data_IF_987833723946
#
_entry.id   IF_987833723946
#
_cell.length_a   1.000
_cell.length_b   1.000
_cell.length_c   1.000
_cell.angle_alpha   90.00
_cell.angle_beta   90.00
_cell.angle_gamma   90.00
#
_symmetry.space_group_name_H-M   'P 1'
#
loop_
_entity.id
_entity.type
_entity.pdbx_description
1 polymer ?
#
# COMPACT_ATOMS: atom_id res chain seq x y z
N UNK A 1 -7.67 10.16 -20.57
CA UNK A 1 -8.60 10.92 -19.34
C UNK A 1 -7.53 9.48 -18.35
N UNK A 2 -7.74 8.08 -18.49
CA UNK A 2 -7.98 7.29 -17.59
C UNK A 2 -6.26 6.78 -17.03
N UNK A 3 -5.32 7.26 -17.80
CA UNK A 3 -4.15 7.12 -16.74
C UNK A 3 -3.82 8.05 -15.80
N UNK A 4 -4.43 9.49 -15.95
CA UNK A 4 -4.12 10.54 -14.76
C UNK A 4 -4.85 10.16 -13.47
N UNK A 5 -6.37 9.55 -13.70
CA UNK A 5 -7.27 9.25 -12.47
C UNK A 5 -6.67 8.53 -12.05
N UNK A 6 -6.24 7.07 -12.94
CA UNK A 6 -5.62 5.90 -12.28
C UNK A 6 -4.21 6.13 -11.23
N UNK A 7 -3.25 7.29 -12.05
CA UNK A 7 -2.51 7.62 -11.31
C UNK A 7 -2.72 8.50 -10.13
N UNK A 8 -3.80 8.99 -9.98
CA UNK A 8 -4.14 9.91 -8.56
C UNK A 8 -4.38 8.87 -7.60
N UNK A 9 -5.43 8.06 -7.95
CA UNK A 9 -5.91 7.35 -7.37
C UNK A 9 -4.60 6.29 -5.85
N UNK A 10 -3.85 5.74 -6.79
CA UNK A 10 -2.96 5.48 -5.89
C UNK A 10 -1.61 6.27 -5.56
N UNK A 11 -1.77 7.34 -5.93
CA UNK A 11 -1.05 8.62 -4.92
C UNK A 11 -1.88 8.80 -4.08
N UNK A 12 -3.54 9.16 -3.87
CA UNK A 12 -4.64 8.86 -3.03
C UNK A 12 -4.31 7.95 -1.75
N UNK A 13 -4.11 6.79 -2.41
CA UNK A 13 -4.39 5.32 -1.59
C UNK A 13 -2.88 5.73 -0.42
N UNK A 14 -1.45 5.82 -1.25
CA UNK A 14 -0.67 5.64 -0.94
C UNK A 14 -0.47 7.09 0.82
N UNK A 15 -0.85 7.99 0.47
CA UNK A 15 -0.58 9.70 0.95
C UNK A 15 -1.86 9.01 2.43
N UNK A 16 -3.08 8.29 2.19
CA UNK A 16 -3.46 7.99 3.09
C UNK A 16 -3.10 6.63 4.02
N UNK A 17 -2.52 5.99 3.42
CA UNK A 17 -1.83 4.71 4.16
C UNK A 17 -1.10 5.53 5.05
N UNK A 18 0.25 6.56 4.24
CA UNK A 18 1.12 7.00 4.99
C UNK A 18 0.13 7.62 6.48
N UNK A 19 -0.70 8.38 6.58
CA UNK A 19 -1.56 9.69 7.23
C UNK A 19 -1.67 8.42 7.98
N UNK A 20 -2.65 7.01 7.89
CA UNK A 20 -3.08 6.21 8.65
C UNK A 20 -1.42 6.09 9.73
N UNK A 21 -0.75 5.48 9.30
CA UNK A 21 0.12 5.33 9.99
C UNK A 21 0.79 5.77 11.06
N UNK A 22 0.94 7.28 10.83
CA UNK A 22 1.41 9.10 11.41
C UNK A 22 0.24 9.56 12.45
N UNK A 23 -1.00 8.70 12.35
CA UNK A 23 -1.89 8.94 13.27
C UNK A 23 -2.54 8.04 13.84
N UNK A 24 -1.68 7.01 14.14
CA UNK A 24 -2.12 5.99 14.97
C UNK A 24 -1.76 6.48 16.44
N UNK A 25 -0.72 6.76 16.89
CA UNK A 25 -0.51 7.72 18.21
C UNK A 25 -1.60 8.46 18.69
N UNK A 26 -1.91 9.17 17.78
CA UNK A 26 -2.75 10.26 18.39
C UNK A 26 -3.98 10.10 18.22
N UNK A 27 -4.66 9.36 17.10
CA UNK A 27 -6.07 9.53 16.99
C UNK A 27 -6.54 8.18 16.30
N UNK A 28 -6.72 6.93 16.89
CA UNK A 28 -7.12 5.71 16.75
C UNK A 28 -8.52 5.80 15.54
N UNK A 29 -9.35 6.96 15.71
CA UNK A 29 -10.51 7.32 14.58
C UNK A 29 -10.10 8.02 13.55
N UNK A 30 -8.97 8.93 13.55
CA UNK A 30 -8.57 9.01 12.16
C UNK A 30 -7.74 8.10 11.40
N UNK A 31 -6.99 7.18 12.25
CA UNK A 31 -6.06 6.18 11.50
C UNK A 31 -7.15 5.50 10.72
N UNK A 32 -7.92 5.18 11.46
CA UNK A 32 -9.07 3.62 10.76
C UNK A 32 -9.36 4.57 9.75
N UNK A 33 -9.93 5.66 9.71
CA UNK A 33 -10.83 6.27 8.54
C UNK A 33 -9.55 6.57 7.27
N UNK A 34 -8.62 7.15 7.84
CA UNK A 34 -7.31 6.45 6.50
C UNK A 34 -7.21 5.50 6.09
N UNK A 35 -6.90 4.22 6.63
CA UNK A 35 -6.61 3.41 6.71
C UNK A 35 -7.78 2.87 5.11
N UNK A 36 -8.84 2.49 5.76
CA UNK A 36 -9.90 2.53 5.12
C UNK A 36 -10.50 3.25 3.94
N UNK A 37 -10.25 4.28 4.03
CA UNK A 37 -10.40 5.44 2.80
C UNK A 37 -9.22 4.90 1.54
N UNK A 38 -7.90 4.90 2.40
CA UNK A 38 -6.43 4.17 1.53
C UNK A 38 -7.07 2.96 0.84
N UNK A 39 -7.20 1.91 1.89
CA UNK A 39 -8.24 0.90 0.91
C UNK A 39 -9.13 0.98 -0.37
N UNK A 40 -9.95 1.89 0.27
CA UNK A 40 -11.01 1.72 -0.90
C UNK A 40 -10.72 2.68 -2.28
N UNK A 41 -9.29 3.76 -2.04
CA UNK A 41 -8.59 4.40 -3.35
C UNK A 41 -8.05 3.58 -3.93
N UNK A 42 -7.49 3.00 -3.26
CA UNK A 42 -6.71 1.38 -3.83
C UNK A 42 -7.84 0.47 -4.63
N UNK A 43 -8.66 0.36 -4.22
CA UNK A 43 -9.72 -0.55 -5.24
C UNK A 43 -9.92 -0.11 -6.37
N UNK A 44 -10.83 1.00 -5.43
CA UNK A 44 -10.71 1.88 -7.20
C UNK A 44 -9.19 1.77 -7.88
N UNK A 45 -8.00 2.11 -8.04
CA UNK A 45 -7.02 2.04 -8.51
C UNK A 45 -6.72 0.50 -9.59
N UNK A 46 -7.04 -0.04 -8.58
CA UNK A 46 -7.22 -1.52 -8.93
C UNK A 46 -8.31 -1.94 -10.42
N UNK A 47 -9.93 -1.16 -9.93
CA UNK A 47 -10.90 -1.14 -11.42
C UNK A 47 -10.53 -0.66 -12.11
N UNK A 48 -9.97 0.20 -12.13
CA UNK A 48 -10.06 1.60 -13.05
C UNK A 48 -8.52 0.81 -13.96
N UNK A 49 -7.26 0.24 -13.31
CA UNK A 49 -6.56 -0.45 -14.43
C UNK A 49 -6.76 -1.38 -14.65
N UNK A 50 -7.80 -2.36 -14.43
CA UNK A 50 -8.37 -3.59 -15.32
C UNK A 50 -9.40 -2.77 -16.52
N UNK A 51 -10.31 -2.04 -16.18
CA UNK A 51 -10.91 -1.26 -17.03
C UNK A 51 -10.17 -0.55 -18.29
N UNK A 52 -9.08 0.41 -17.75
CA UNK A 52 -8.65 0.81 -18.61
C UNK A 52 -7.52 0.17 -19.69
N UNK A 53 -6.66 -0.12 -18.67
CA UNK A 53 -5.46 -1.06 -19.63
C UNK A 53 -5.51 -2.18 -19.60
N UNK A 54 -6.74 -3.45 -19.16
CA UNK A 54 -6.31 -5.05 -19.69
C UNK A 54 -8.12 -5.20 -19.91
N UNK A 55 -8.36 -4.69 -20.08
CA UNK A 55 -10.23 -5.20 -20.82
C UNK A 55 -10.85 -6.38 -19.95
N UNK A 56 -10.56 -6.34 -18.41
CA UNK A 56 -10.52 -7.20 -17.13
C UNK A 56 -10.28 -8.80 -17.69
N UNK A 57 -9.12 -8.89 -18.75
CA UNK A 57 -8.06 -10.13 -19.18
C UNK A 57 -7.31 -10.37 -18.10
N UNK A 58 -7.63 -11.28 -17.46
CA UNK A 58 -6.39 -11.78 -16.47
C UNK A 58 -5.16 -11.96 -16.93
N UNK A 59 -5.02 -12.38 -18.54
CA UNK A 59 -3.85 -12.89 -19.17
C UNK A 59 -3.45 -11.68 -19.86
N UNK A 60 -4.00 -10.79 -19.88
CA UNK A 60 -3.51 -9.40 -20.35
C UNK A 60 -2.91 -9.02 -19.13
N UNK A 61 -3.26 -8.86 -18.02
CA UNK A 61 -3.19 -8.07 -16.95
C UNK A 61 -1.32 -9.02 -16.48
N UNK A 62 -1.56 -10.08 -16.83
CA UNK A 62 0.18 -11.01 -15.86
C UNK A 62 0.89 -10.86 -16.96
N UNK A 63 0.32 -10.58 -18.53
CA UNK A 63 1.59 -9.93 -19.56
C UNK A 63 2.33 -8.70 -19.31
N UNK A 64 0.86 -7.78 -19.20
CA UNK A 64 1.59 -6.59 -18.92
C UNK A 64 2.54 -6.58 -18.05
N UNK A 65 2.24 -7.03 -16.55
CA UNK A 65 3.18 -7.21 -15.47
C UNK A 65 4.66 -7.90 -15.83
N UNK A 66 4.47 -9.07 -16.67
CA UNK A 66 5.62 -9.37 -16.74
C UNK A 66 6.58 -8.33 -18.39
N UNK A 67 6.10 -7.46 -18.80
CA UNK A 67 6.85 -6.92 -19.67
C UNK A 67 7.40 -5.94 -18.66
N UNK A 68 7.17 -5.10 -17.63
CA UNK A 68 7.21 -4.42 -16.27
C UNK A 68 7.72 -4.51 -15.91
N UNK A 69 7.84 -6.05 -15.56
CA UNK A 69 9.30 -6.77 -14.67
C UNK A 69 10.25 -6.92 -15.07
N UNK A 70 10.05 -7.16 -16.32
CA UNK A 70 11.65 -7.43 -17.16
C UNK A 70 12.02 -6.06 -17.68
N UNK A 71 11.52 -4.92 -17.82
CA UNK A 71 11.91 -3.81 -17.89
C UNK A 71 12.95 -3.15 -16.59
N UNK A 72 12.12 -3.15 -15.74
CA UNK A 72 12.38 -2.81 -14.50
C UNK A 72 13.66 -4.15 -13.77
N UNK A 73 13.65 -5.31 -13.63
CA UNK A 73 14.30 -5.61 -13.02
C UNK A 73 15.39 -7.29 -13.62
N UNK A 74 14.76 -7.14 -14.91
CA UNK A 74 15.43 -8.04 -15.84
C UNK A 74 14.32 -9.55 -15.94
N UNK A 75 13.62 -9.77 -15.19
CA UNK A 75 12.87 -10.91 -15.17
C UNK A 75 11.41 -10.86 -15.69
N UNK A 76 11.54 -11.80 -16.87
CA UNK A 76 9.97 -11.65 -17.61
C UNK A 76 8.94 -13.00 -16.75
N UNK A 77 8.57 -12.40 -15.59
CA UNK A 77 7.75 -12.83 -14.59
C UNK A 77 6.44 -11.94 -14.44
N UNK A 78 5.39 -12.63 -14.50
CA UNK A 78 4.19 -11.59 -14.31
C UNK A 78 3.25 -12.12 -12.45
N UNK A 79 4.51 -12.44 -11.69
CA UNK A 79 4.26 -13.07 -10.60
C UNK A 79 3.83 -11.40 -9.56
N UNK A 80 4.40 -10.89 -9.97
CA UNK A 80 3.91 -9.41 -9.17
C UNK A 80 2.68 -9.40 -9.79
N UNK A 81 1.66 -9.36 -10.32
CA UNK A 81 -0.08 -9.90 -10.09
C UNK A 81 -0.32 -10.52 -9.40
N UNK A 82 -0.03 -11.36 -9.16
CA UNK A 82 -0.58 -12.61 -7.55
C UNK A 82 -0.34 -11.86 -6.18
N UNK A 83 1.38 -10.93 -6.02
CA UNK A 83 1.91 -9.94 -4.91
C UNK A 83 0.65 -9.08 -4.78
N UNK A 84 0.00 -8.30 -6.01
CA UNK A 84 -1.02 -7.58 -6.27
C UNK A 84 -2.10 -7.71 -5.35
N UNK A 85 -2.37 -8.86 -5.84
CA UNK A 85 -3.88 -9.98 -4.90
C UNK A 85 -4.00 -10.12 -3.88
N UNK A 86 -2.45 -10.53 -3.28
CA UNK A 86 -2.43 -10.83 -1.65
C UNK A 86 -2.50 -9.40 -1.23
N UNK A 87 -1.78 -8.22 -1.91
CA UNK A 87 -1.94 -7.04 -1.07
C UNK A 87 -3.39 -6.43 -0.86
N UNK A 88 -4.10 -6.90 -2.40
CA UNK A 88 -5.60 -6.55 -2.18
C UNK A 88 -5.96 -6.97 -1.31
N UNK A 89 -6.17 -8.34 -1.31
CA UNK A 89 -7.13 -9.50 -0.37
C UNK A 89 -6.55 -8.62 1.58
N UNK A 90 -5.35 -8.46 1.46
CA UNK A 90 -4.77 -8.54 3.49
C UNK A 90 -5.30 -6.88 3.39
N UNK A 91 -5.15 -5.92 2.82
CA UNK A 91 -5.45 -4.78 2.90
C UNK A 91 -7.00 -4.90 3.26
N UNK A 92 -7.35 -5.61 2.36
CA UNK A 92 -9.23 -5.34 2.29
C UNK A 92 -9.93 -6.30 3.79
N UNK A 93 -9.18 -7.26 4.01
CA UNK A 93 -9.51 -7.73 5.30
C UNK A 93 -9.05 -7.74 6.77
N UNK A 94 -8.13 -7.14 6.63
CA UNK A 94 -7.67 -5.93 7.65
C UNK A 94 -8.86 -4.51 7.98
N UNK A 95 -8.99 -4.03 6.93
CA UNK A 95 -9.59 -2.85 6.87
C UNK A 95 -10.73 -3.45 7.40
N UNK A 96 -12.19 -4.96 6.84
CA UNK A 96 -12.84 -5.32 7.45
C UNK A 96 -13.20 -5.51 8.68
N UNK A 97 -11.89 -6.37 8.86
CA UNK A 97 -11.84 -6.49 10.23
C UNK A 97 -11.78 -5.66 11.22
N UNK A 98 -11.02 -4.72 11.37
CA UNK A 98 -10.92 -3.48 11.92
C UNK A 98 -12.39 -2.81 12.05
N UNK A 99 -13.43 -2.77 11.42
CA UNK A 99 -14.37 -2.51 11.15
C UNK A 99 -15.44 -3.52 11.89
N UNK A 100 -15.37 -5.02 11.59
CA UNK A 100 -16.19 -5.80 12.79
C UNK A 100 -16.04 -5.67 13.85
N UNK A 101 -14.68 -5.91 14.55
CA UNK A 101 -14.64 -5.98 15.55
C UNK A 101 -12.86 -5.06 15.89
N UNK A 102 -13.17 -4.09 16.78
CA UNK A 102 -12.65 -3.10 16.98
C UNK A 102 -11.66 -3.36 18.45
N UNK A 103 -12.21 -4.42 19.01
CA UNK A 103 -12.11 -5.16 20.20
C UNK A 103 -10.96 -6.33 19.91
N UNK A 104 -11.56 -6.89 18.92
CA UNK A 104 -10.29 -8.26 18.70
C UNK A 104 -9.28 -7.55 17.89
N UNK A 105 -9.56 -6.67 17.11
CA UNK A 105 -8.27 -5.61 16.07
C UNK A 105 -7.19 -5.02 16.75
N UNK A 106 -7.62 -4.67 18.07
CA UNK A 106 -6.93 -3.85 19.31
C UNK A 106 -6.12 -5.17 19.84
N UNK A 107 -6.42 -6.07 20.14
CA UNK A 107 -5.78 -7.50 21.09
C UNK A 107 -5.07 -8.22 19.77
N UNK A 108 -4.71 -7.45 18.50
CA UNK A 108 -3.81 -7.75 17.69
C UNK A 108 -2.63 -8.52 18.29
N UNK A 109 -2.27 -9.43 18.02
CA UNK A 109 -0.41 -9.89 18.19
C UNK A 109 0.28 -8.74 17.74
N UNK A 110 1.66 -8.48 18.54
CA UNK A 110 2.61 -7.66 17.72
C UNK A 110 2.73 -8.40 17.30
N UNK A 111 2.94 -9.57 16.39
CA UNK A 111 3.92 -9.97 15.26
C UNK A 111 3.19 -9.93 13.95
N UNK A 112 1.72 -10.09 14.32
CA UNK A 112 0.79 -9.71 13.22
C UNK A 112 0.78 -8.38 13.21
N UNK A 113 1.12 -7.70 13.98
CA UNK A 113 0.79 -6.02 13.51
C UNK A 113 2.46 -5.64 12.36
N UNK A 114 3.47 -6.32 13.04
CA UNK A 114 4.38 -6.06 12.52
C UNK A 114 4.37 -6.69 11.21
N UNK A 115 4.26 -7.72 10.91
CA UNK A 115 3.91 -8.23 9.02
C UNK A 115 3.05 -7.28 8.39
N UNK A 116 2.13 -7.42 8.89
CA UNK A 116 1.06 -6.22 8.27
C UNK A 116 1.84 -5.19 7.94
N UNK A 117 2.28 -4.69 8.85
CA UNK A 117 2.97 -3.14 8.64
C UNK A 117 3.78 -3.54 7.34
N UNK A 118 5.13 -4.56 7.78
CA UNK A 118 6.43 -4.40 6.84
C UNK A 118 5.90 -5.10 5.60
N UNK A 119 4.95 -5.64 5.32
CA UNK A 119 4.55 -6.43 4.32
C UNK A 119 3.40 -4.81 3.54
N UNK A 120 2.95 -4.58 3.76
CA UNK A 120 2.17 -3.22 3.19
C UNK A 120 3.33 -1.97 3.03
N UNK A 121 4.37 -1.59 3.53
CA UNK A 121 5.81 -0.64 3.68
C UNK A 121 6.66 -1.68 2.61
N UNK A 122 6.95 -2.67 2.52
CA UNK A 122 7.54 -3.63 1.63
C UNK A 122 6.68 -3.42 -0.54
N UNK A 123 5.42 -3.67 -0.37
CA UNK A 123 4.61 -3.29 -1.33
C UNK A 123 4.87 -1.58 -1.89
N UNK A 124 4.37 -0.61 -1.11
CA UNK A 124 4.76 0.63 -0.91
C UNK A 124 5.98 0.86 -1.57
N UNK A 125 7.00 0.28 -0.98
CA UNK A 125 8.58 0.81 -1.21
C UNK A 125 8.86 0.10 -2.90
N UNK A 126 8.20 -0.92 -3.14
CA UNK A 126 8.85 -1.25 -4.60
C UNK A 126 7.95 -0.73 -5.28
N UNK A 127 6.78 -0.45 -5.27
CA UNK A 127 5.58 0.43 -6.22
C UNK A 127 5.83 2.34 -6.27
N UNK A 128 6.53 2.66 -5.11
CA UNK A 128 7.03 4.12 -5.68
C UNK A 128 8.81 3.94 -5.90
N UNK A 129 9.39 2.95 -5.35
CA UNK A 129 10.69 3.30 -5.22
C UNK A 129 11.44 2.48 -6.66
N UNK A 130 10.89 1.38 -6.82
CA UNK A 130 11.25 0.46 -8.00
C UNK A 130 10.76 0.58 -9.10
N UNK A 131 9.35 0.74 -9.07
CA UNK A 131 8.91 0.47 -10.14
C UNK A 131 8.21 1.84 -10.80
N UNK A 132 8.29 3.00 -9.64
CA UNK A 132 8.02 4.50 -10.00
C UNK A 132 8.96 5.18 -10.94
N UNK A 133 8.88 5.97 -11.62
CA UNK A 133 9.30 6.28 -12.93
C UNK A 133 9.57 8.04 -12.33
N UNK A 134 10.54 9.18 -12.92
CA UNK A 134 10.19 10.46 -12.48
C UNK A 134 10.15 11.31 -10.85
N UNK A 135 9.36 11.73 -10.54
CA UNK A 135 9.37 12.70 -9.90
C UNK A 135 8.40 11.52 -9.00
N UNK A 136 7.31 10.84 -8.89
CA UNK A 136 7.17 10.08 -8.03
C UNK A 136 7.92 8.95 -7.43
N UNK A 137 9.05 9.26 -8.01
CA UNK A 137 10.24 8.21 -6.70
C UNK A 137 10.73 8.85 -5.86
N UNK A 138 10.53 9.98 -6.07
CA UNK A 138 11.76 11.02 -4.86
C UNK A 138 10.72 11.31 -3.87
N UNK A 139 9.12 11.25 -4.03
CA UNK A 139 7.92 11.68 -3.02
C UNK A 139 8.12 9.83 -2.29
N UNK A 140 7.80 8.63 -3.22
CA UNK A 140 8.19 7.70 -2.24
C UNK A 140 9.01 7.39 -1.72
N UNK A 141 10.19 8.11 -2.30
CA UNK A 141 11.75 7.99 -1.06
C UNK A 141 11.34 8.63 -0.11
N UNK A 142 11.20 9.68 -0.21
CA UNK A 142 10.61 10.76 1.15
C UNK A 142 9.89 10.00 1.69
N UNK A 143 8.71 9.71 1.32
CA UNK A 143 7.62 8.88 2.58
C UNK A 143 8.41 7.65 3.20
N UNK A 144 8.94 7.07 2.14
CA UNK A 144 9.35 5.89 3.06
C UNK A 144 10.08 5.94 4.19
N UNK A 145 11.34 7.26 3.84
CA UNK A 145 12.38 7.41 5.18
C UNK A 145 11.29 8.10 6.11
N UNK A 146 10.43 9.25 5.84
CA UNK A 146 9.92 9.68 6.89
C UNK A 146 8.77 8.76 7.60
N UNK A 147 8.22 7.26 7.02
CA UNK A 147 8.02 7.12 7.60
C UNK A 147 8.96 6.10 9.17
N UNK A 148 10.14 5.78 8.43
CA UNK A 148 11.06 4.74 9.03
C UNK A 148 11.39 5.56 9.69
N UNK A 149 11.56 6.90 10.28
CA UNK A 149 12.36 7.69 10.85
C UNK A 149 11.37 8.00 11.85
N UNK A 150 9.81 8.23 11.56
CA UNK A 150 8.95 8.07 12.80
C UNK A 150 8.57 6.75 13.48
N UNK A 151 8.84 5.60 12.70
CA UNK A 151 9.47 4.38 13.52
C UNK A 151 10.21 4.51 14.15
N UNK A 152 11.43 4.88 13.82
CA UNK A 152 12.93 4.86 14.73
C UNK A 152 13.32 5.68 15.84
N UNK A 153 12.37 7.00 15.70
CA UNK A 153 12.43 8.13 16.76
C UNK A 153 11.34 7.82 17.58
N UNK A 154 10.06 7.71 17.09
CA UNK A 154 9.07 6.76 18.57
C UNK A 154 9.29 6.09 19.36
N UNK A 155 9.92 4.93 18.99
CA UNK A 155 10.65 3.96 19.50
C UNK A 155 11.79 4.24 20.70
N UNK A 156 12.59 5.51 19.87
CA UNK A 156 13.25 5.81 20.87
C UNK A 156 12.75 6.40 21.88
N UNK A 157 11.88 7.52 21.84
CA UNK A 157 11.44 7.87 22.81
C UNK A 157 10.73 7.22 24.06
N UNK A 158 9.91 5.80 23.22
CA UNK A 158 9.41 5.10 24.05
C UNK A 158 10.16 3.90 25.47
N UNK A 159 11.53 3.49 24.53
CA UNK A 159 12.07 3.25 25.38
C UNK A 159 13.18 3.97 26.78
N UNK A 160 12.98 5.37 26.41
CA UNK A 160 13.18 6.74 27.83
C UNK A 160 12.00 6.21 28.68
N UNK A 161 10.87 6.07 28.72
CA UNK A 161 10.20 5.93 29.69
C UNK A 161 10.29 4.81 30.60
#
# INVERSE_FOLDING_TARGET
MGDLVTRWTIRIALVLYVASLASRDWSRRWSRLAWTAGCGFYLLHVALAFEFFHQWSHVEAYAATARQTAQVVGLDWGGGLYVNYAFTLVWFADALWWWVSVESHSHRSRFLAWALDGFMGFIAFNATVVFARGWSRWFGIAACVGLAMLWFFGRAAARKR
#
